data_IF_339022895156
#
_entry.id   IF_339022895156
#
_cell.length_a   1.000
_cell.length_b   1.000
_cell.length_c   1.000
_cell.angle_alpha   90.00
_cell.angle_beta   90.00
_cell.angle_gamma   90.00
#
_symmetry.space_group_name_H-M   'P 1'
#
loop_
_entity.id
_entity.type
_entity.pdbx_description
1 polymer ?
#
# COMPACT_ATOMS: atom_id res chain seq x y z
N UNK A 1 2.76 -71.66 -9.83
CA UNK A 1 3.84 -71.25 -10.68
C UNK A 1 4.56 -70.33 -9.65
N UNK A 2 5.95 -70.68 -9.61
CA UNK A 2 6.83 -69.71 -8.66
C UNK A 2 7.19 -68.50 -9.17
N UNK A 3 6.34 -67.73 -8.70
CA UNK A 3 6.74 -66.04 -8.69
C UNK A 3 8.44 -65.97 -8.86
N UNK A 4 9.08 -66.49 -10.18
CA UNK A 4 10.22 -65.65 -10.04
C UNK A 4 10.61 -63.88 -10.46
N UNK A 5 11.44 -63.83 -8.80
CA UNK A 5 11.50 -62.02 -9.18
C UNK A 5 12.23 -61.72 -9.95
N UNK A 6 11.99 -60.73 -11.04
CA UNK A 6 12.90 -59.87 -11.74
C UNK A 6 13.99 -60.01 -11.18
N UNK A 7 15.12 -59.24 -11.76
CA UNK A 7 16.57 -59.13 -11.67
C UNK A 7 15.82 -57.44 -10.94
N UNK A 8 15.38 -56.76 -11.57
CA UNK A 8 15.57 -55.59 -10.75
C UNK A 8 14.51 -55.48 -9.27
N UNK A 9 13.24 -56.50 -9.43
CA UNK A 9 12.80 -56.77 -8.02
C UNK A 9 13.60 -57.25 -6.62
N UNK A 10 14.64 -57.99 -7.48
CA UNK A 10 15.64 -58.83 -6.13
C UNK A 10 16.64 -57.62 -5.84
N UNK A 11 16.95 -56.89 -6.81
CA UNK A 11 18.16 -55.72 -6.31
C UNK A 11 17.32 -54.50 -5.25
N UNK A 12 16.38 -54.29 -5.69
CA UNK A 12 15.16 -53.63 -4.80
C UNK A 12 14.74 -54.07 -3.69
N UNK A 13 15.13 -55.55 -3.24
CA UNK A 13 14.99 -56.01 -2.25
C UNK A 13 16.06 -55.96 -1.37
N UNK A 14 17.53 -56.27 -1.96
CA UNK A 14 18.63 -56.23 -1.19
C UNK A 14 18.55 -54.68 -0.74
N UNK A 15 18.52 -53.76 -1.62
CA UNK A 15 18.73 -52.18 -1.70
C UNK A 15 17.58 -52.28 -0.14
N UNK A 16 16.26 -52.98 -0.28
CA UNK A 16 15.58 -52.25 1.29
C UNK A 16 16.08 -53.03 2.62
N UNK A 17 16.63 -54.01 2.48
CA UNK A 17 16.79 -54.68 3.60
C UNK A 17 18.13 -53.91 4.19
N UNK A 18 18.96 -53.30 3.58
CA UNK A 18 20.31 -52.46 4.29
C UNK A 18 19.25 -51.30 4.22
N UNK A 19 18.63 -50.88 3.81
CA UNK A 19 17.78 -49.33 4.26
C UNK A 19 17.24 -49.41 5.49
N UNK A 20 16.46 -50.44 5.50
CA UNK A 20 15.77 -50.94 6.93
C UNK A 20 16.74 -50.97 8.16
N UNK A 21 17.66 -51.91 7.69
CA UNK A 21 18.91 -51.66 8.97
C UNK A 21 19.60 -49.95 9.11
N UNK A 22 20.20 -49.08 7.92
CA UNK A 22 20.47 -48.17 7.87
C UNK A 22 18.99 -47.35 8.86
N UNK A 23 18.04 -47.05 8.89
CA UNK A 23 16.53 -46.85 9.95
C UNK A 23 16.79 -46.82 11.25
N UNK A 24 17.11 -48.26 11.24
CA UNK A 24 17.39 -48.95 12.95
C UNK A 24 18.25 -48.79 13.24
N UNK A 25 19.26 -48.19 13.03
CA UNK A 25 21.02 -47.91 14.04
C UNK A 25 21.21 -46.03 13.57
N UNK A 26 20.00 -45.20 14.23
CA UNK A 26 20.28 -44.08 14.05
C UNK A 26 21.30 -43.45 14.90
N UNK A 27 22.06 -44.18 16.11
CA UNK A 27 22.39 -44.15 16.61
C UNK A 27 24.58 -44.54 16.28
N UNK A 28 24.44 -45.18 15.09
CA UNK A 28 25.63 -45.88 14.27
C UNK A 28 26.38 -44.57 14.18
N UNK A 29 27.67 -44.80 14.31
CA UNK A 29 28.99 -44.09 13.93
C UNK A 29 29.05 -43.72 12.30
N UNK A 30 29.04 -42.40 12.17
CA UNK A 30 28.70 -41.80 10.43
C UNK A 30 29.39 -42.25 9.84
N UNK A 31 30.68 -43.06 9.62
CA UNK A 31 31.01 -43.82 8.86
C UNK A 31 30.28 -45.00 8.68
N UNK A 32 29.42 -45.74 9.41
CA UNK A 32 28.66 -46.68 9.51
C UNK A 32 27.85 -46.08 8.60
N UNK A 33 27.29 -45.14 8.65
CA UNK A 33 26.21 -45.16 7.92
C UNK A 33 25.85 -44.35 7.10
N UNK A 34 26.83 -43.71 6.48
CA UNK A 34 27.39 -43.49 5.27
C UNK A 34 27.86 -45.01 4.46
N UNK A 35 28.37 -45.71 4.80
CA UNK A 35 28.56 -46.71 4.09
C UNK A 35 27.44 -47.46 3.50
N UNK A 36 26.18 -47.75 4.88
CA UNK A 36 25.10 -48.57 3.98
C UNK A 36 24.09 -47.81 3.43
N UNK A 37 24.59 -46.44 3.62
CA UNK A 37 23.63 -45.39 2.11
C UNK A 37 24.45 -45.74 1.20
N UNK A 38 25.33 -45.89 1.09
CA UNK A 38 26.32 -46.43 -0.07
C UNK A 38 26.05 -47.57 -1.11
N UNK A 39 26.08 -48.56 -0.18
CA UNK A 39 25.42 -50.00 -0.40
C UNK A 39 24.13 -49.98 -0.70
N UNK A 40 22.87 -49.56 0.05
CA UNK A 40 21.71 -49.14 -0.42
C UNK A 40 21.65 -48.94 -2.15
N UNK A 41 22.39 -47.49 -1.39
CA UNK A 41 22.37 -46.86 -3.39
C UNK A 41 23.09 -47.55 -4.36
N UNK A 42 23.54 -48.45 -4.16
CA UNK A 42 24.23 -49.11 -5.18
C UNK A 42 23.49 -50.30 -5.79
N UNK A 43 22.63 -50.97 -4.96
CA UNK A 43 21.55 -51.91 -4.88
C UNK A 43 20.49 -51.06 -5.91
N UNK A 44 20.19 -50.00 -5.63
CA UNK A 44 18.80 -49.12 -6.60
C UNK A 44 19.35 -48.76 -7.38
N UNK A 45 20.58 -48.25 -7.70
CA UNK A 45 21.30 -48.43 -8.92
C UNK A 45 21.08 -49.64 -10.15
N UNK A 46 21.60 -50.48 -9.52
CA UNK A 46 21.74 -51.76 -9.94
C UNK A 46 19.86 -52.18 -10.68
N UNK A 47 19.32 -51.86 -9.51
CA UNK A 47 17.59 -52.27 -9.71
C UNK A 47 17.20 -51.52 -11.15
N UNK A 48 17.45 -50.19 -10.80
CA UNK A 48 17.05 -49.04 -12.22
C UNK A 48 17.65 -49.70 -13.64
N UNK A 49 19.08 -49.98 -13.68
CA UNK A 49 19.74 -50.34 -14.44
C UNK A 49 19.20 -51.88 -15.03
N UNK A 50 18.38 -52.51 -14.19
CA UNK A 50 18.16 -54.06 -14.21
C UNK A 50 16.31 -54.23 -14.82
N UNK A 51 16.04 -52.83 -14.81
CA UNK A 51 14.38 -52.81 -15.22
C UNK A 51 14.26 -52.59 -16.56
N UNK A 52 12.89 -53.47 -16.77
CA UNK A 52 12.63 -53.87 -17.90
C UNK A 52 11.39 -53.16 -18.67
N UNK A 53 10.68 -52.80 -17.62
CA UNK A 53 9.54 -51.99 -18.28
C UNK A 53 9.57 -50.63 -16.82
N UNK A 54 8.13 -49.95 -17.02
CA UNK A 54 7.78 -48.47 -16.46
C UNK A 54 7.41 -49.09 -14.89
N UNK A 55 6.60 -49.81 -14.46
CA UNK A 55 6.43 -50.32 -13.35
C UNK A 55 7.58 -50.65 -12.10
N UNK A 56 8.26 -51.21 -12.55
CA UNK A 56 9.99 -51.53 -12.38
C UNK A 56 10.93 -50.61 -11.84
N UNK A 57 11.13 -49.47 -13.10
CA UNK A 57 11.56 -47.94 -12.78
C UNK A 57 11.08 -47.35 -12.05
N UNK A 58 9.74 -46.91 -11.98
CA UNK A 58 9.04 -46.03 -11.12
C UNK A 58 9.31 -46.57 -9.47
N UNK A 59 9.02 -47.85 -9.68
CA UNK A 59 9.38 -48.79 -8.02
C UNK A 59 11.01 -47.97 -7.86
N UNK A 60 11.84 -48.51 -8.74
CA UNK A 60 13.25 -48.48 -8.37
C UNK A 60 13.41 -46.99 -7.88
N UNK A 61 13.37 -46.08 -8.83
CA UNK A 61 13.15 -44.50 -8.72
C UNK A 61 12.35 -43.74 -7.06
N UNK A 62 11.14 -44.52 -6.78
CA UNK A 62 10.64 -44.27 -5.82
C UNK A 62 11.96 -44.53 -4.29
N UNK A 63 12.57 -46.06 -4.63
CA UNK A 63 13.15 -46.17 -3.56
C UNK A 63 14.84 -45.39 -3.12
N UNK A 64 15.15 -44.85 -4.57
CA UNK A 64 16.28 -43.63 -4.26
C UNK A 64 15.68 -42.33 -3.57
N UNK A 65 14.40 -41.94 -4.14
CA UNK A 65 14.18 -40.68 -3.63
C UNK A 65 13.90 -41.13 -2.24
N UNK A 66 13.19 -42.21 -1.34
CA UNK A 66 13.37 -42.34 0.32
C UNK A 66 14.62 -42.11 0.61
N UNK A 67 15.66 -42.95 0.15
CA UNK A 67 16.89 -43.12 0.32
C UNK A 67 17.56 -41.60 0.40
N UNK A 68 17.47 -41.49 -0.93
CA UNK A 68 17.78 -39.58 -0.60
C UNK A 68 17.19 -38.58 0.43
N UNK A 69 16.17 -39.25 0.67
CA UNK A 69 15.08 -37.99 1.11
C UNK A 69 15.59 -38.49 2.90
N UNK A 70 16.12 -39.82 3.19
CA UNK A 70 16.41 -40.22 4.60
C UNK A 70 17.78 -39.16 4.52
N UNK A 71 18.56 -39.77 3.68
CA UNK A 71 19.98 -39.16 4.30
C UNK A 71 19.78 -37.46 4.60
N UNK A 72 19.12 -36.48 3.50
CA UNK A 72 18.61 -35.23 3.92
C UNK A 72 18.48 -34.67 5.03
N UNK A 73 17.11 -35.91 5.76
CA UNK A 73 16.36 -35.17 7.26
C UNK A 73 17.34 -35.90 8.29
N UNK A 74 18.31 -36.77 8.20
CA UNK A 74 19.00 -37.04 9.10
C UNK A 74 20.20 -36.21 9.47
N UNK A 75 20.54 -35.86 8.08
CA UNK A 75 21.99 -34.88 8.18
C UNK A 75 21.29 -33.38 8.70
N UNK A 76 22.30 -32.66 9.78
CA UNK A 76 21.86 -31.74 10.08
C UNK A 76 22.47 -29.95 8.89
N UNK A 77 21.79 -29.86 8.59
CA UNK A 77 22.09 -28.98 7.44
C UNK A 77 23.43 -27.53 7.84
N UNK A 78 22.94 -27.41 8.73
CA UNK A 78 23.98 -26.48 9.55
C UNK A 78 25.65 -26.84 9.52
N UNK A 79 26.22 -27.98 9.63
CA UNK A 79 26.74 -28.81 9.64
C UNK A 79 27.35 -29.89 8.23
N UNK A 80 26.07 -29.73 7.44
CA UNK A 80 26.44 -30.59 6.48
C UNK A 80 27.05 -30.12 5.35
N UNK A 81 28.41 -30.81 4.31
CA UNK A 81 28.65 -30.44 3.33
C UNK A 81 27.74 -29.90 2.19
N UNK A 82 27.49 -28.68 1.78
CA UNK A 82 26.39 -27.91 1.15
C UNK A 82 26.72 -28.51 -0.37
N UNK A 83 27.33 -28.95 -0.98
CA UNK A 83 27.45 -29.64 -1.66
C UNK A 83 26.75 -30.84 -1.71
N UNK A 84 27.02 -31.94 -1.17
CA UNK A 84 27.02 -33.02 -0.80
C UNK A 84 25.55 -32.69 -0.98
N UNK A 85 24.57 -31.99 0.23
CA UNK A 85 23.44 -31.75 0.57
C UNK A 85 22.50 -31.22 -0.30
N UNK A 86 23.49 -30.22 -1.12
CA UNK A 86 22.27 -29.92 -2.79
C UNK A 86 22.10 -31.36 -3.57
N UNK A 87 23.16 -31.83 -3.46
CA UNK A 87 23.62 -33.37 -4.50
C UNK A 87 22.00 -34.02 -3.94
N UNK A 88 22.09 -34.60 -2.32
CA UNK A 88 21.08 -35.47 -2.32
C UNK A 88 19.62 -35.06 -2.56
N UNK A 89 19.51 -33.33 -2.21
CA UNK A 89 18.27 -33.05 -2.52
C UNK A 89 17.47 -33.21 -3.82
N UNK A 90 18.68 -32.60 -4.75
CA UNK A 90 18.39 -32.90 -6.11
C UNK A 90 18.01 -34.15 -6.39
N UNK A 91 18.72 -35.41 -6.28
CA UNK A 91 18.30 -36.80 -6.66
C UNK A 91 16.97 -36.63 -5.79
N UNK A 92 16.76 -36.77 -4.80
CA UNK A 92 15.72 -37.23 -4.37
C UNK A 92 13.98 -36.54 -4.94
N UNK A 93 13.96 -34.87 -4.94
CA UNK A 93 13.30 -34.78 -5.75
C UNK A 93 12.94 -35.25 -7.41
N UNK A 94 14.49 -35.47 -8.10
CA UNK A 94 14.68 -36.41 -9.53
C UNK A 94 13.97 -37.50 -9.42
N UNK A 95 14.24 -37.96 -8.72
CA UNK A 95 13.99 -39.54 -8.59
C UNK A 95 12.34 -39.18 -7.40
N UNK A 96 11.94 -38.50 -6.91
CA UNK A 96 10.27 -38.84 -6.87
C UNK A 96 9.10 -37.92 -8.42
N UNK A 97 10.63 -37.41 -8.81
CA UNK A 97 9.68 -36.66 -9.79
C UNK A 97 9.20 -37.92 -11.07
N UNK A 98 10.67 -38.81 -11.54
CA UNK A 98 10.63 -39.99 -12.56
C UNK A 98 9.80 -41.55 -12.14
N UNK A 99 9.79 -41.38 -10.41
CA UNK A 99 8.77 -42.27 -9.93
C UNK A 99 7.45 -41.81 -10.14
N UNK A 100 7.00 -40.62 -10.14
CA UNK A 100 5.49 -40.38 -10.28
C UNK A 100 5.16 -40.48 -12.27
N UNK A 101 5.91 -39.88 -12.53
CA UNK A 101 5.84 -39.39 -14.37
C UNK A 101 5.93 -40.77 -14.80
N UNK A 102 6.74 -41.73 -14.74
CA UNK A 102 6.64 -43.53 -14.98
C UNK A 102 5.01 -44.27 -14.63
N UNK A 103 5.17 -43.52 -12.71
CA UNK A 103 3.78 -45.01 -12.35
C UNK A 103 2.79 -44.17 -12.72
N UNK A 104 2.45 -43.22 -13.63
CA UNK A 104 1.10 -42.42 -13.49
C UNK A 104 0.92 -43.84 -14.86
N UNK A 105 1.42 -44.62 -15.22
CA UNK A 105 0.63 -45.25 -16.59
C UNK A 105 1.31 -47.17 -15.76
N UNK A 106 1.71 -47.29 -14.60
CA UNK A 106 2.23 -48.24 -14.87
C UNK A 106 1.81 -49.23 -13.09
N UNK A 107 1.22 -47.94 -12.51
CA UNK A 107 0.82 -47.78 -10.90
C UNK A 107 -0.64 -48.06 -10.36
N UNK A 108 -1.22 -48.04 -9.56
CA UNK A 108 -2.56 -47.94 -9.11
C UNK A 108 -2.14 -45.94 -8.71
N UNK A 109 -3.43 -46.06 -8.22
CA UNK A 109 -4.03 -44.47 -7.66
C UNK A 109 -3.38 -44.56 -6.24
N UNK A 110 -3.72 -45.33 -5.38
CA UNK A 110 -3.34 -45.77 -4.31
C UNK A 110 -1.76 -45.12 -3.94
N UNK A 111 -0.71 -45.65 -4.97
CA UNK A 111 0.38 -45.89 -5.12
C UNK A 111 1.09 -44.67 -5.19
N UNK A 112 0.25 -44.08 -6.37
CA UNK A 112 0.51 -42.17 -6.19
C UNK A 112 0.66 -41.40 -5.10
N UNK A 113 -0.46 -41.75 -4.75
CA UNK A 113 -0.91 -41.29 -3.50
C UNK A 113 -0.08 -41.44 -2.36
N UNK A 114 0.38 -42.65 -1.83
CA UNK A 114 1.75 -42.68 -1.50
C UNK A 114 2.99 -41.22 -1.52
N UNK A 115 3.13 -41.84 -2.55
CA UNK A 115 4.27 -41.04 -3.20
C UNK A 115 4.30 -39.65 -2.96
N UNK A 116 3.04 -39.20 -3.71
CA UNK A 116 2.79 -37.64 -3.21
C UNK A 116 3.11 -37.33 -1.83
N UNK A 117 2.61 -38.21 -0.36
CA UNK A 117 2.83 -38.14 0.48
C UNK A 117 3.99 -38.04 1.19
N UNK A 118 4.89 -38.97 0.54
CA UNK A 118 6.19 -38.99 0.92
C UNK A 118 6.78 -37.96 0.65
N UNK A 119 6.84 -37.38 -0.80
CA UNK A 119 7.13 -36.08 -1.15
C UNK A 119 6.68 -35.04 -0.03
N UNK A 120 5.40 -34.95 0.03
CA UNK A 120 4.83 -33.74 0.46
C UNK A 120 5.72 -33.69 2.46
N UNK A 121 5.99 -34.91 3.15
CA UNK A 121 6.53 -35.05 4.39
C UNK A 121 8.03 -34.50 3.96
N UNK A 122 8.84 -34.64 2.90
CA UNK A 122 10.16 -34.86 2.65
C UNK A 122 10.53 -32.99 2.45
N UNK A 123 9.24 -32.45 2.00
CA UNK A 123 9.34 -31.12 1.92
C UNK A 123 9.18 -30.41 2.74
N UNK A 124 8.21 -30.64 3.24
CA UNK A 124 7.99 -30.62 5.17
C UNK A 124 9.12 -30.59 5.70
N UNK A 125 9.39 -31.74 5.39
CA UNK A 125 11.06 -31.82 6.90
C UNK A 125 12.26 -30.50 6.22
N UNK A 126 12.47 -30.50 4.77
CA UNK A 126 13.22 -29.97 4.39
C UNK A 126 13.35 -28.23 4.76
N UNK A 127 12.15 -27.74 4.69
CA UNK A 127 11.95 -26.65 5.31
C UNK A 127 11.70 -26.38 6.66
N UNK A 128 11.56 -27.54 7.62
CA UNK A 128 11.96 -27.13 9.38
C UNK A 128 13.53 -27.36 9.67
N UNK A 129 14.44 -27.79 8.74
CA UNK A 129 15.71 -27.33 8.57
C UNK A 129 16.56 -26.36 8.26
N UNK A 130 15.64 -25.46 7.22
CA UNK A 130 15.50 -24.32 6.54
C UNK A 130 15.19 -23.30 7.40
N UNK A 131 14.31 -23.93 8.42
CA UNK A 131 14.54 -22.51 9.41
C UNK A 131 15.44 -22.31 10.52
N UNK A 132 16.31 -23.24 10.30
CA UNK A 132 17.90 -23.31 11.33
C UNK A 132 19.09 -22.58 10.66
N UNK A 133 18.55 -22.04 9.41
CA UNK A 133 19.63 -21.27 8.59
C UNK A 133 19.55 -19.66 8.86
N UNK A 134 20.39 -19.04 8.96
CA UNK A 134 19.98 -17.88 8.53
C UNK A 134 19.51 -17.24 7.24
N UNK A 135 18.80 -16.21 7.32
CA UNK A 135 18.36 -15.50 5.84
C UNK A 135 18.34 -15.87 4.72
N UNK A 136 19.96 -14.92 4.53
CA UNK A 136 20.28 -15.75 3.27
C UNK A 136 20.60 -16.75 2.50
N UNK A 137 21.19 -17.74 3.90
CA UNK A 137 21.24 -19.34 3.24
C UNK A 137 19.51 -20.09 3.06
N UNK A 138 18.89 -19.79 3.96
CA UNK A 138 17.45 -20.13 4.06
C UNK A 138 16.83 -19.61 2.39
N UNK A 139 17.41 -18.66 2.12
CA UNK A 139 16.79 -17.95 0.94
C UNK A 139 17.80 -19.26 -0.46
N UNK A 140 18.87 -18.61 -0.06
CA UNK A 140 19.65 -20.07 -1.48
C UNK A 140 18.87 -21.26 -1.40
N UNK A 141 19.28 -21.62 0.00
CA UNK A 141 18.37 -23.44 -0.15
C UNK A 141 17.01 -23.45 -0.50
N UNK A 142 16.05 -22.26 -0.30
CA UNK A 142 14.74 -22.43 -1.24
C UNK A 142 14.71 -22.27 -2.51
N UNK A 143 15.85 -21.11 -3.09
CA UNK A 143 15.99 -21.06 -4.22
C UNK A 143 16.24 -21.98 -5.14
N UNK A 144 17.70 -22.62 -4.82
CA UNK A 144 17.65 -24.21 -4.72
C UNK A 144 16.62 -25.50 -4.97
N UNK A 145 15.73 -25.49 -4.02
CA UNK A 145 15.02 -26.30 -4.05
C UNK A 145 13.41 -25.95 -4.83
N UNK A 146 13.00 -24.70 -5.10
CA UNK A 146 12.39 -24.46 -6.30
C UNK A 146 12.53 -25.07 -7.66
N UNK A 147 14.26 -24.46 -7.71
CA UNK A 147 14.75 -24.66 -9.04
C UNK A 147 15.17 -26.45 -9.46
N UNK A 148 15.09 -27.14 -8.18
CA UNK A 148 14.79 -28.45 -8.37
C UNK A 148 13.81 -28.92 -8.71
N UNK A 149 12.71 -28.07 -8.46
CA UNK A 149 10.86 -28.87 -8.89
C UNK A 149 11.23 -28.33 -10.27
N UNK A 150 10.98 -27.03 -10.51
CA UNK A 150 10.72 -26.90 -12.43
C UNK A 150 11.53 -27.91 -13.37
N UNK A 151 12.27 -28.61 -12.60
CA UNK A 151 13.52 -29.14 -13.57
C UNK A 151 12.38 -30.80 -13.59
N UNK A 152 11.92 -31.27 -12.85
CA UNK A 152 10.94 -32.36 -12.65
C UNK A 152 9.04 -32.32 -13.15
N UNK A 153 8.59 -33.41 -13.29
CA UNK A 153 6.90 -33.51 -13.43
C UNK A 153 6.15 -33.47 -12.06
N UNK A 154 7.01 -33.15 -10.74
CA UNK A 154 6.45 -32.65 -9.35
C UNK A 154 5.62 -31.64 -9.36
N UNK A 155 5.54 -31.03 -10.50
CA UNK A 155 4.43 -29.41 -10.69
C UNK A 155 3.43 -29.61 -9.97
N UNK A 156 2.46 -30.48 -9.62
CA UNK A 156 1.34 -30.48 -9.50
C UNK A 156 1.42 -30.91 -8.14
N UNK A 157 2.24 -30.27 -7.13
CA UNK A 157 1.67 -30.28 -5.42
C UNK A 157 1.71 -29.40 -4.96
N UNK A 158 1.11 -29.42 -3.86
CA UNK A 158 0.84 -28.27 -3.14
C UNK A 158 1.94 -28.31 -2.34
N UNK A 159 3.33 -28.99 -2.00
CA UNK A 159 4.32 -29.08 -1.51
C UNK A 159 5.39 -27.94 -2.30
N UNK A 160 5.10 -27.84 -3.69
CA UNK A 160 5.58 -27.44 -5.26
C UNK A 160 5.28 -25.73 -4.17
N UNK A 161 4.08 -25.84 -4.44
CA UNK A 161 3.04 -24.10 -4.39
C UNK A 161 3.45 -23.77 -2.76
N UNK A 162 3.39 -24.06 -2.07
CA UNK A 162 4.04 -24.03 -0.51
C UNK A 162 5.69 -23.54 -0.77
N UNK A 163 6.19 -24.39 -1.22
CA UNK A 163 7.97 -23.69 -1.48
C UNK A 163 8.33 -22.33 -2.51
N UNK A 164 7.12 -22.24 -3.43
CA UNK A 164 7.42 -21.10 -4.01
C UNK A 164 6.94 -20.02 -3.18
N UNK A 165 5.58 -19.79 -1.99
CA UNK A 165 5.07 -19.14 -1.28
C UNK A 165 6.23 -18.65 -0.04
N UNK A 166 6.67 -19.53 -0.11
CA UNK A 166 7.73 -19.41 1.35
C UNK A 166 9.07 -18.28 0.60
N UNK A 167 9.07 -18.96 -0.37
CA UNK A 167 10.57 -18.18 -1.15
C UNK A 167 10.20 -16.64 -1.31
N UNK A 168 8.19 -16.45 -1.80
CA UNK A 168 8.18 -15.11 -2.08
C UNK A 168 8.16 -14.15 -1.01
N UNK A 169 7.73 -14.61 0.21
CA UNK A 169 7.45 -14.08 1.05
C UNK A 169 9.16 -13.77 2.08
N UNK A 170 10.15 -14.90 2.10
CA UNK A 170 11.29 -14.43 2.42
C UNK A 170 11.77 -13.12 1.45
N UNK A 171 11.43 -13.58 0.50
CA UNK A 171 12.73 -12.05 -0.20
C UNK A 171 11.86 -11.05 -0.81
N UNK A 172 10.37 -10.87 0.06
CA UNK A 172 9.62 -9.77 0.35
C UNK A 172 10.63 -9.27 1.70
N UNK A 173 10.65 -10.08 2.75
CA UNK A 173 10.74 -9.85 3.65
C UNK A 173 12.24 -9.18 3.76
N UNK A 174 13.04 -9.79 2.89
CA UNK A 174 14.36 -9.34 2.70
C UNK A 174 14.32 -7.84 2.04
N UNK A 175 13.53 -7.81 0.70
CA UNK A 175 12.91 -6.35 -0.07
C UNK A 175 12.65 -5.26 0.78
N UNK A 176 11.82 -5.72 1.48
CA UNK A 176 11.72 -5.13 2.78
C UNK A 176 12.39 -4.29 3.87
N UNK A 177 13.27 -4.75 4.24
CA UNK A 177 14.51 -4.41 5.08
C UNK A 177 15.66 -3.42 4.43
N UNK A 178 15.55 -3.97 2.90
CA UNK A 178 16.50 -3.18 2.15
C UNK A 178 15.91 -1.93 1.50
N UNK A 179 14.30 -1.62 1.50
CA UNK A 179 13.05 -1.19 0.57
C UNK A 179 14.37 0.31 0.09
N UNK A 180 14.69 1.09 1.62
CA UNK A 180 15.35 2.36 1.27
C UNK A 180 16.22 2.62 0.69
N UNK A 181 17.22 1.59 0.45
CA UNK A 181 18.62 1.46 -0.40
C UNK A 181 18.10 0.92 -1.54
N UNK A 182 17.76 -0.40 -1.99
CA UNK A 182 17.43 -1.16 -2.76
C UNK A 182 15.88 -1.24 -3.47
N UNK A 183 14.81 -0.41 -3.47
CA UNK A 183 13.24 -0.70 -3.51
C UNK A 183 13.32 -1.49 -4.92
N UNK A 184 14.09 -2.10 -6.02
CA UNK A 184 13.83 -2.27 -6.81
C UNK A 184 13.87 -3.59 -6.45
N UNK A 185 14.27 -4.39 -5.06
CA UNK A 185 13.92 -5.63 -5.16
C UNK A 185 12.58 -6.32 -4.78
N UNK A 186 11.75 -5.50 -4.59
CA UNK A 186 10.19 -6.04 -4.38
C UNK A 186 9.81 -6.23 -6.06
N UNK A 187 10.41 -6.06 -7.13
CA UNK A 187 9.91 -6.73 -8.62
C UNK A 187 10.29 -7.98 -8.35
N UNK A 188 11.33 -8.56 -7.85
CA UNK A 188 11.52 -9.86 -8.28
C UNK A 188 10.98 -10.87 -7.51
N UNK A 189 9.67 -10.33 -6.10
CA UNK A 189 9.16 -10.86 -5.86
C UNK A 189 7.87 -11.59 -6.49
N UNK A 190 7.17 -10.51 -7.24
CA UNK A 190 5.85 -11.16 -7.90
C UNK A 190 5.63 -12.60 -9.11
N UNK A 191 7.20 -12.52 -9.46
CA UNK A 191 6.95 -13.63 -10.45
C UNK A 191 7.32 -14.84 -9.59
N UNK A 192 7.80 -14.83 -8.36
CA UNK A 192 8.18 -16.13 -7.87
C UNK A 192 6.58 -16.54 -6.86
N UNK A 193 5.93 -15.50 -6.51
CA UNK A 193 4.73 -15.41 -5.76
C UNK A 193 3.60 -16.30 -7.18
N UNK A 194 3.59 -15.46 -8.25
CA UNK A 194 2.67 -15.81 -9.25
C UNK A 194 2.92 -17.71 -9.77
N UNK A 195 4.48 -18.23 -9.32
CA UNK A 195 5.14 -19.35 -9.67
C UNK A 195 4.01 -20.47 -8.09
N UNK A 196 4.09 -19.60 -7.48
CA UNK A 196 3.02 -20.28 -6.21
C UNK A 196 1.67 -20.66 -6.44
N UNK A 197 1.20 -19.55 -7.23
CA UNK A 197 -0.45 -19.59 -7.63
C UNK A 197 -0.52 -20.57 -8.43
N UNK A 198 0.48 -20.61 -9.80
CA UNK A 198 0.33 -21.32 -10.77
C UNK A 198 0.47 -22.93 -10.51
N UNK A 199 0.84 -23.17 -9.06
CA UNK A 199 1.11 -24.94 -9.02
C UNK A 199 0.13 -25.30 -8.11
N UNK A 200 -0.34 -24.15 -7.43
CA UNK A 200 -1.65 -24.39 -6.28
C UNK A 200 -2.79 -25.58 -6.95
N UNK A 201 -3.19 -26.56 -6.26
CA UNK A 201 -4.02 -27.45 -6.61
C UNK A 201 -5.52 -26.95 -6.75
N UNK A 202 -5.49 -25.90 -5.68
CA UNK A 202 -7.24 -26.05 -5.46
C UNK A 202 -6.86 -23.98 -5.26
N UNK A 203 -7.55 -23.64 -6.31
CA UNK A 203 -8.25 -22.30 -5.64
C UNK A 203 -9.38 -22.38 -4.26
N UNK A 204 -8.90 -21.03 -3.49
CA UNK A 204 -9.70 -21.27 -2.43
C UNK A 204 -9.17 -21.76 -1.22
N UNK A 205 -8.41 -22.49 -1.24
CA UNK A 205 -7.24 -22.95 0.18
C UNK A 205 -7.11 -22.03 0.81
N UNK A 206 -6.90 -22.14 2.60
CA UNK A 206 -6.37 -21.10 3.51
C UNK A 206 -4.70 -20.39 2.74
N UNK A 207 -4.22 -21.25 2.24
CA UNK A 207 -2.72 -20.86 1.40
C UNK A 207 -3.22 -19.54 0.20
N UNK A 208 -4.37 -20.12 -0.34
CA UNK A 208 -4.69 -19.13 -1.57
C UNK A 208 -4.68 -17.76 -1.02
N UNK A 209 -5.23 -17.47 0.19
CA UNK A 209 -5.48 -16.21 0.95
C UNK A 209 -4.69 -15.71 1.34
N UNK A 210 -3.30 -16.66 1.98
CA UNK A 210 -1.84 -16.00 2.27
C UNK A 210 -1.25 -15.36 1.30
N UNK A 211 -0.96 -16.22 -0.13
CA UNK A 211 -0.68 -15.75 -1.70
C UNK A 211 -1.45 -14.24 -1.68
N UNK A 212 -2.86 -14.16 -1.55
CA UNK A 212 -3.27 -13.12 -2.23
C UNK A 212 -2.95 -11.72 -1.68
N UNK A 213 -2.66 -11.85 -0.04
CA UNK A 213 -2.20 -10.36 0.45
C UNK A 213 -1.35 -10.64 1.23
N UNK A 214 -0.61 -11.42 0.62
CA UNK A 214 1.05 -11.22 0.14
C UNK A 214 1.87 -10.41 -1.27
N UNK A 215 0.29 -10.55 -2.23
CA UNK A 215 0.45 -10.50 -3.63
C UNK A 215 0.36 -8.62 -3.72
N UNK A 216 -0.98 -8.77 -2.71
CA UNK A 216 -1.64 -7.33 -2.52
C UNK A 216 -0.35 -6.09 -1.18
N UNK A 217 0.46 -6.75 -0.92
CA UNK A 217 0.96 -6.09 -0.22
C UNK A 217 2.38 -5.82 -1.13
N UNK A 218 3.18 -6.99 -1.70
CA UNK A 218 3.99 -6.60 -2.78
C UNK A 218 3.67 -5.45 -3.92
N UNK A 219 2.01 -5.26 -4.39
CA UNK A 219 2.10 -4.26 -5.33
C UNK A 219 1.88 -3.13 -4.33
N UNK A 220 1.54 -3.07 -3.09
CA UNK A 220 1.57 -1.60 -2.56
C UNK A 220 2.78 -1.09 -2.39
N UNK A 221 3.54 -1.95 -1.84
CA UNK A 221 4.99 -1.76 -2.11
C UNK A 221 5.38 -1.13 -3.59
N UNK A 222 5.32 -1.36 -4.55
CA UNK A 222 5.80 -1.55 -5.94
C UNK A 222 4.58 -0.24 -6.05
N UNK A 223 4.01 0.13 -6.07
CA UNK A 223 3.05 1.90 -5.86
C UNK A 223 3.63 2.52 -5.46
N UNK A 224 4.16 2.35 -4.12
CA UNK A 224 4.95 3.13 -3.13
C UNK A 224 6.24 3.93 -4.03
N UNK A 225 7.21 2.35 -4.43
CA UNK A 225 8.03 3.25 -5.15
C UNK A 225 7.81 3.97 -5.85
N UNK A 226 6.95 3.67 -7.09
CA UNK A 226 6.98 4.20 -8.46
C UNK A 226 6.80 5.41 -8.40
N UNK A 227 5.54 5.52 -6.98
CA UNK A 227 5.01 7.08 -7.11
C UNK A 227 6.43 8.38 -6.58
N UNK A 228 7.11 7.56 -5.54
CA UNK A 228 8.15 7.93 -5.32
C UNK A 228 9.39 8.53 -6.24
N UNK A 229 9.65 7.20 -6.88
CA UNK A 229 10.38 7.66 -8.76
C UNK A 229 9.53 8.49 -9.28
N UNK A 230 8.31 8.32 -9.61
CA UNK A 230 7.71 9.61 -11.07
C UNK A 230 8.01 10.87 -10.29
N UNK A 231 8.21 11.13 -8.81
CA UNK A 231 8.13 12.14 -8.17
C UNK A 231 9.18 12.81 -8.37
N UNK A 232 10.31 12.00 -7.92
CA UNK A 232 11.85 12.18 -7.87
C UNK A 232 12.04 12.60 -9.39
N UNK A 233 11.77 11.83 -10.72
CA UNK A 233 12.10 12.12 -12.20
C UNK A 233 11.20 13.59 -12.58
N UNK A 234 10.15 13.94 -11.68
CA UNK A 234 9.43 14.76 -12.02
C UNK A 234 10.20 16.50 -11.49
N UNK A 235 10.47 16.15 -10.15
CA UNK A 235 11.32 17.29 -9.83
C UNK A 235 12.64 17.85 -10.28
N UNK A 236 13.61 16.23 -10.83
CA UNK A 236 14.63 16.72 -11.71
C UNK A 236 15.04 16.77 -13.15
N UNK A 237 13.39 16.28 -14.18
CA UNK A 237 13.22 17.33 -14.89
C UNK A 237 12.82 18.72 -14.65
N UNK A 238 12.04 19.37 -14.01
CA UNK A 238 12.02 20.66 -13.61
C UNK A 238 12.94 21.25 -13.58
N UNK A 239 13.80 21.24 -12.40
CA UNK A 239 15.17 21.41 -12.33
C UNK A 239 15.98 21.49 -13.83
N UNK A 240 16.17 20.89 -14.46
CA UNK A 240 16.92 20.86 -15.32
C UNK A 240 16.69 21.63 -16.19
N UNK A 241 15.12 21.75 -16.52
CA UNK A 241 15.00 22.62 -17.34
C UNK A 241 14.83 23.80 -17.19
N UNK A 242 14.62 24.41 -16.10
CA UNK A 242 14.39 25.43 -15.27
C UNK A 242 16.26 26.82 -15.31
N UNK A 243 17.08 24.97 -15.20
CA UNK A 243 18.41 25.90 -15.46
C UNK A 243 19.22 25.97 -16.69
N UNK A 244 18.82 24.74 -17.35
CA UNK A 244 19.78 24.85 -18.67
C UNK A 244 18.78 25.19 -20.35
N UNK A 245 17.51 25.46 -19.68
CA UNK A 245 16.54 26.40 -21.11
C UNK A 245 16.47 27.52 -21.11
N UNK A 246 17.34 28.80 -21.80
CA UNK A 246 17.18 29.65 -22.13
C UNK A 246 15.79 30.28 -22.48
N UNK A 247 14.65 29.67 -22.89
CA UNK A 247 13.47 29.83 -23.15
C UNK A 247 12.62 28.43 -22.32
N UNK A 248 11.38 29.10 -21.77
CA UNK A 248 10.52 27.75 -21.15
C UNK A 248 9.78 27.35 -21.91
N UNK A 249 9.91 25.72 -22.61
CA UNK A 249 9.46 24.67 -22.93
C UNK A 249 8.08 24.14 -22.56
N UNK A 250 7.16 24.92 -22.72
CA UNK A 250 5.76 24.32 -22.13
C UNK A 250 5.74 23.14 -22.36
N UNK A 251 6.28 22.14 -23.35
CA UNK A 251 5.60 20.57 -23.69
C UNK A 251 6.29 19.77 -22.32
N UNK A 252 7.52 20.32 -22.19
CA UNK A 252 8.37 19.36 -21.17
C UNK A 252 7.53 19.71 -19.93
N UNK A 253 7.54 21.30 -19.23
CA UNK A 253 6.28 21.55 -18.29
C UNK A 253 5.15 20.65 -18.04
N UNK A 254 4.21 20.04 -19.11
CA UNK A 254 3.31 19.50 -19.43
C UNK A 254 3.46 17.78 -18.95
N UNK A 255 4.77 17.68 -19.54
CA UNK A 255 5.34 16.13 -19.08
C UNK A 255 5.65 15.86 -17.94
N UNK A 256 6.26 17.27 -16.97
CA UNK A 256 6.96 17.29 -15.55
C UNK A 256 5.40 16.84 -15.28
N UNK A 257 4.13 17.69 -15.25
CA UNK A 257 2.87 18.01 -14.64
C UNK A 257 2.50 15.94 -14.92
N UNK A 258 2.48 15.37 -16.09
CA UNK A 258 2.10 14.60 -15.76
C UNK A 258 2.95 13.29 -15.04
N UNK A 259 3.83 13.31 -15.08
CA UNK A 259 4.94 12.86 -14.40
C UNK A 259 4.21 12.87 -12.95
N UNK A 260 4.06 14.25 -11.80
CA UNK A 260 3.28 14.09 -10.74
C UNK A 260 2.30 13.76 -11.22
N UNK A 261 1.35 14.15 -12.00
CA UNK A 261 0.38 13.32 -11.82
C UNK A 261 0.23 11.43 -11.46
N UNK A 262 1.17 10.79 -12.40
CA UNK A 262 1.09 9.54 -12.26
C UNK A 262 1.34 8.69 -10.73
N UNK A 263 2.21 10.02 -9.77
CA UNK A 263 2.79 9.86 -8.83
C UNK A 263 1.40 9.98 -7.52
N UNK A 264 0.96 10.83 -7.85
CA UNK A 264 -0.71 11.24 -7.35
C UNK A 264 -1.05 9.89 -7.49
N UNK A 265 -1.57 9.22 -8.71
CA UNK A 265 -2.18 8.31 -8.68
C UNK A 265 -1.99 6.90 -8.32
N UNK A 266 -0.68 6.93 -8.05
CA UNK A 266 0.18 5.38 -7.69
C UNK A 266 0.12 5.35 -6.44
N UNK A 267 0.14 6.75 -5.33
CA UNK A 267 -0.23 6.61 -4.03
C UNK A 267 -1.66 6.89 -3.04
N UNK A 268 -2.68 6.98 -4.38
CA UNK A 268 -4.10 7.42 -3.89
C UNK A 268 -4.53 6.22 -2.70
N UNK A 269 -4.47 6.63 -1.96
CA UNK A 269 -5.16 5.76 -1.04
C UNK A 269 -4.23 4.50 -0.31
N UNK A 270 -3.06 4.68 -0.75
CA UNK A 270 -2.00 4.14 -0.40
C UNK A 270 -0.81 4.27 0.37
N UNK A 271 -0.56 5.26 -0.41
CA UNK A 271 0.66 6.31 0.60
C UNK A 271 0.20 7.38 0.64
N UNK A 272 -0.91 7.93 1.61
CA UNK A 272 -1.09 9.71 1.92
C UNK A 272 -0.37 10.60 1.95
N UNK A 273 1.14 10.14 2.71
CA UNK A 273 2.21 11.14 2.72
C UNK A 273 2.80 11.48 1.24
N UNK A 274 3.13 10.01 0.42
CA UNK A 274 3.51 10.26 -0.95
C UNK A 274 2.24 10.97 -2.12
N UNK A 275 1.28 11.04 -1.72
CA UNK A 275 0.05 11.68 -2.23
C UNK A 275 -0.21 13.37 -2.44
N UNK A 276 0.68 13.71 -0.77
CA UNK A 276 0.36 14.95 -0.32
C UNK A 276 1.71 15.98 -0.58
N UNK A 277 2.94 15.03 -0.52
CA UNK A 277 4.04 15.61 -1.63
C UNK A 277 4.03 15.62 -2.79
N UNK A 278 3.18 14.65 -3.27
CA UNK A 278 3.12 14.70 -5.17
C UNK A 278 1.87 15.93 -5.61
N UNK A 279 0.39 16.16 -4.84
CA UNK A 279 0.24 17.59 -4.80
C UNK A 279 1.16 18.55 -5.06
N UNK A 280 1.33 18.77 -3.62
CA UNK A 280 2.87 19.64 -3.64
C UNK A 280 3.72 19.93 -4.65
N UNK A 281 4.26 18.62 -5.11
CA UNK A 281 4.95 19.23 -6.28
C UNK A 281 4.15 19.87 -7.80
N UNK A 282 3.13 19.07 -7.97
CA UNK A 282 1.99 19.59 -8.92
C UNK A 282 1.37 21.33 -8.73
N UNK A 283 1.16 21.59 -7.39
CA UNK A 283 0.55 22.97 -7.43
C UNK A 283 1.90 23.79 -7.49
N UNK A 284 3.38 23.81 -7.22
CA UNK A 284 4.47 24.59 -7.55
C UNK A 284 4.38 24.63 -9.11
N UNK A 285 4.31 23.78 -9.63
CA UNK A 285 4.16 24.03 -11.16
C UNK A 285 3.07 25.13 -11.74
N UNK A 286 1.99 24.87 -10.94
CA UNK A 286 0.93 25.25 -11.32
C UNK A 286 1.18 26.85 -11.02
N UNK A 287 1.49 27.34 -9.56
CA UNK A 287 1.95 28.15 -8.61
C UNK A 287 3.25 29.46 -9.21
N UNK A 288 4.38 28.94 -9.53
CA UNK A 288 5.82 29.24 -9.79
C UNK A 288 5.72 29.19 -11.26
N UNK A 289 5.32 28.16 -12.09
CA UNK A 289 5.91 28.06 -13.60
C UNK A 289 4.51 29.25 -13.96
N UNK A 290 3.09 28.15 -14.38
CA UNK A 290 2.37 28.21 -14.90
C UNK A 290 1.13 29.92 -14.66
N UNK A 291 1.68 30.26 -13.12
CA UNK A 291 1.04 31.48 -12.54
C UNK A 291 -0.43 31.13 -12.79
N UNK A 292 -1.04 30.24 -12.77
CA UNK A 292 -2.67 29.37 -12.27
C UNK A 292 -2.71 29.27 -10.90
N UNK A 293 -2.44 30.74 -10.54
CA UNK A 293 -3.10 30.75 -8.87
C UNK A 293 -4.57 30.05 -8.20
N UNK A 294 -5.20 29.82 -9.00
CA UNK A 294 -6.59 29.20 -8.70
C UNK A 294 -6.90 27.74 -8.76
N UNK A 295 -5.76 26.80 -10.08
CA UNK A 295 -5.59 25.55 -9.90
C UNK A 295 -4.49 25.20 -8.48
N UNK A 296 -3.49 25.90 -8.72
CA UNK A 296 -2.62 25.60 -7.64
C UNK A 296 -2.87 25.63 -6.44
N UNK A 297 -3.94 26.74 -5.61
CA UNK A 297 -4.88 26.48 -4.50
C UNK A 297 -5.50 25.24 -4.47
N UNK A 298 -6.12 24.50 -5.43
CA UNK A 298 -6.52 23.61 -4.95
C UNK A 298 -5.55 22.07 -4.57
N UNK A 299 -4.61 22.09 -5.45
CA UNK A 299 -3.52 21.27 -5.29
C UNK A 299 -2.80 21.33 -4.02
N UNK A 300 -2.90 22.71 -3.88
CA UNK A 300 -2.01 22.79 -1.79
C UNK A 300 -2.86 22.67 -1.18
N UNK A 301 -4.36 23.08 -1.63
CA UNK A 301 -5.29 22.54 -0.49
C UNK A 301 -5.25 21.08 0.05
N UNK A 302 -5.52 20.10 -1.12
CA UNK A 302 -5.82 18.83 -1.48
C UNK A 302 -4.32 17.94 -0.40
N UNK A 303 -2.94 18.70 -0.41
CA UNK A 303 -2.02 18.78 0.10
C UNK A 303 -2.21 18.86 1.55
N UNK A 304 -2.11 19.84 2.13
CA UNK A 304 -2.63 19.90 3.35
C UNK A 304 -4.11 18.90 4.14
N UNK A 305 -4.91 19.11 3.61
CA UNK A 305 -5.83 18.19 3.56
C UNK A 305 -5.83 16.42 4.17
N UNK A 306 -4.92 16.43 3.01
CA UNK A 306 -4.58 14.53 3.31
C UNK A 306 -3.40 14.83 4.14
N UNK A 307 -2.49 15.74 4.60
CA UNK A 307 -1.48 15.81 5.27
C UNK A 307 -2.46 15.63 7.06
N UNK A 308 -3.11 16.50 7.12
CA UNK A 308 -4.13 16.32 8.01
C UNK A 308 -4.64 15.38 8.70
N UNK A 309 -4.66 14.24 7.17
CA UNK A 309 -4.82 12.89 7.84
C UNK A 309 -4.71 11.72 8.72
N UNK A 310 -2.90 12.13 8.86
CA UNK A 310 -1.94 11.64 8.83
C UNK A 310 -1.74 11.85 10.40
N UNK A 311 -2.68 12.45 11.59
CA UNK A 311 -2.73 12.53 12.79
C UNK A 311 -2.24 10.87 13.55
N UNK A 312 -1.36 10.76 14.11
CA UNK A 312 -0.92 12.20 15.37
C UNK A 312 0.48 12.50 14.93
N UNK A 313 1.05 11.82 13.68
CA UNK A 313 2.25 12.45 12.94
C UNK A 313 1.71 13.89 12.79
N UNK A 314 3.19 14.46 12.76
CA UNK A 314 3.76 15.74 12.89
C UNK A 314 4.44 16.44 11.86
N UNK A 315 3.46 16.80 10.78
CA UNK A 315 4.36 17.24 9.37
C UNK A 315 4.27 18.89 9.52
N UNK A 316 4.32 19.45 10.21
CA UNK A 316 4.11 21.11 10.39
C UNK A 316 5.78 21.50 10.21
N UNK A 317 6.59 20.66 10.66
CA UNK A 317 7.99 21.20 10.37
C UNK A 317 8.52 21.13 8.37
N UNK A 318 7.95 20.35 8.10
CA UNK A 318 8.21 19.96 6.87
C UNK A 318 7.69 21.07 5.53
N UNK A 319 9.21 21.07 5.48
CA UNK A 319 8.83 22.23 3.75
C UNK A 319 7.51 22.22 2.91
N UNK A 320 7.46 21.20 2.59
CA UNK A 320 6.41 20.85 1.31
C UNK A 320 5.01 21.52 2.10
N UNK A 321 5.02 20.92 3.59
CA UNK A 321 3.37 21.58 4.28
C UNK A 321 3.81 23.01 4.46
N UNK A 322 4.42 23.50 5.09
CA UNK A 322 4.81 24.92 5.11
C UNK A 322 4.53 25.90 4.06
N UNK A 323 5.06 25.60 2.81
CA UNK A 323 4.90 26.36 1.87
C UNK A 323 3.54 25.83 1.29
N UNK A 324 2.62 25.11 1.29
CA UNK A 324 1.24 24.94 0.97
C UNK A 324 0.29 25.53 1.73
N UNK A 325 0.60 25.23 2.77
CA UNK A 325 0.19 25.82 3.87
C UNK A 325 -0.10 27.71 4.04
N UNK A 326 1.14 28.25 3.89
CA UNK A 326 1.30 29.76 3.55
C UNK A 326 0.62 29.99 2.42
N UNK A 327 1.03 29.40 0.98
CA UNK A 327 0.37 29.83 -0.44
C UNK A 327 -1.84 29.63 -0.06
N UNK A 328 -2.03 28.53 0.59
CA UNK A 328 -3.42 28.66 0.86
C UNK A 328 -3.93 29.98 1.71
N UNK A 329 -3.28 30.30 2.79
CA UNK A 329 -3.28 31.42 3.39
C UNK A 329 -3.22 32.93 2.82
N UNK A 330 -2.37 32.61 1.91
CA UNK A 330 -2.50 33.90 0.65
C UNK A 330 -3.12 34.00 0.30
N UNK A 331 -3.58 33.15 -0.56
CA UNK A 331 -4.52 32.89 -1.53
C UNK A 331 -6.00 33.38 -0.88
N UNK A 332 -6.57 32.71 0.16
CA UNK A 332 -8.02 32.80 0.80
C UNK A 332 -7.63 34.61 1.22
N UNK A 333 -6.44 35.27 1.86
CA UNK A 333 -6.77 36.55 2.56
C UNK A 333 -6.42 37.53 1.15
N UNK A 334 -6.15 36.87 0.02
CA UNK A 334 -6.41 38.22 -1.35
C UNK A 334 -7.60 37.93 -1.72
N UNK A 335 -8.45 36.49 -2.08
CA UNK A 335 -10.04 36.55 -2.35
C UNK A 335 -10.28 37.30 -1.74
N UNK A 336 -10.20 37.46 0.02
CA UNK A 336 -10.94 38.54 0.82
C UNK A 336 -10.60 39.94 0.53
N UNK A 337 -9.32 40.30 0.16
CA UNK A 337 -9.06 41.31 -0.16
C UNK A 337 -10.10 42.15 -1.46
N UNK A 338 -9.69 41.04 -2.23
CA UNK A 338 -10.42 41.43 -3.84
C UNK A 338 -12.40 41.40 -3.51
N UNK A 339 -12.43 40.88 -3.09
CA UNK A 339 -14.18 41.25 -2.08
C UNK A 339 -14.45 41.94 -1.83
N UNK A 340 -13.56 42.54 -0.55
CA UNK A 340 -13.87 44.12 -0.22
C UNK A 340 -13.53 45.16 -1.15
N UNK A 341 -12.21 44.81 -1.59
CA UNK A 341 -11.86 45.89 -2.41
C UNK A 341 -13.50 46.08 -3.69
N UNK A 342 -13.93 45.19 -4.47
CA UNK A 342 -14.96 45.12 -5.29
C UNK A 342 -16.39 45.80 -4.48
N UNK A 343 -16.30 45.37 -3.08
CA UNK A 343 -17.63 45.78 -2.10
C UNK A 343 -17.67 47.60 -1.99
N UNK A 344 -16.48 47.52 -1.45
CA UNK A 344 -15.48 49.59 -1.38
C UNK A 344 -15.68 49.89 -2.66
N UNK A 345 -15.93 49.83 -4.05
CA UNK A 345 -16.19 50.12 -5.37
C UNK A 345 -17.66 50.51 -5.92
N UNK A 346 -17.97 49.18 -5.42
CA UNK A 346 -19.64 48.79 -5.55
C UNK A 346 -20.58 49.45 -4.76
N UNK A 347 -20.40 50.29 -3.47
CA UNK A 347 -20.36 50.82 -2.58
C UNK A 347 -20.14 52.30 -2.14
N UNK A 348 -19.30 53.01 -2.60
CA UNK A 348 -18.67 53.82 -2.85
C UNK A 348 -19.70 55.02 -2.84
N UNK A 349 -20.45 55.05 -3.86
CA UNK A 349 -21.45 56.27 -3.74
C UNK A 349 -22.86 56.04 -2.60
N UNK A 350 -23.13 55.29 -2.54
CA UNK A 350 -24.18 54.64 -1.13
C UNK A 350 -22.97 55.13 0.11
N UNK A 351 -22.35 55.06 0.35
CA UNK A 351 -21.29 55.42 1.54
C UNK A 351 -21.22 57.10 1.80
N UNK A 352 -21.11 57.72 0.63
CA UNK A 352 -21.41 59.17 0.50
C UNK A 352 -22.61 59.55 0.83
N UNK A 353 -23.93 58.93 0.13
CA UNK A 353 -25.09 59.45 0.03
C UNK A 353 -25.78 58.87 1.48
N UNK A 354 -25.32 57.98 1.85
CA UNK A 354 -25.78 57.74 3.47
C UNK A 354 -24.91 57.97 4.66
N UNK A 355 -24.00 59.30 4.25
CA UNK A 355 -23.02 59.55 5.37
C UNK A 355 -23.66 59.98 6.42
N UNK A 356 -24.37 60.94 5.98
CA UNK A 356 -25.73 61.43 7.52
C UNK A 356 -25.89 60.07 8.47
N UNK A 357 -26.54 59.39 7.70
CA UNK A 357 -27.36 57.88 7.80
C UNK A 357 -26.33 57.26 9.07
N UNK A 358 -25.29 56.93 8.26
CA UNK A 358 -24.25 56.06 9.13
C UNK A 358 -23.62 56.82 10.35
N UNK A 359 -23.61 57.88 10.38
CA UNK A 359 -23.27 58.46 11.69
C UNK A 359 -24.21 58.86 12.73
N UNK A 360 -25.18 58.85 12.21
CA UNK A 360 -26.44 58.88 12.92
C UNK A 360 -26.67 57.36 14.03
N UNK A 361 -26.33 56.86 12.84
CA UNK A 361 -26.70 55.18 13.50
C UNK A 361 -25.67 54.83 14.30
N UNK A 362 -23.87 54.99 13.99
CA UNK A 362 -23.01 54.70 14.79
C UNK A 362 -23.43 55.75 16.35
N UNK A 363 -23.95 56.68 16.35
CA UNK A 363 -24.26 57.28 17.52
C UNK A 363 -24.95 56.86 18.24
N UNK A 364 -26.17 56.22 17.62
CA UNK A 364 -27.60 55.20 18.45
C UNK A 364 -26.67 54.11 19.05
N UNK A 365 -25.66 53.71 18.21
CA UNK A 365 -24.65 52.46 18.72
C UNK A 365 -24.11 52.40 19.87
N UNK A 366 -23.13 53.93 19.88
CA UNK A 366 -22.56 54.53 21.19
C UNK A 366 -23.30 54.43 22.38
N UNK A 367 -24.70 54.84 22.47
CA UNK A 367 -25.70 55.36 23.26
C UNK A 367 -26.30 53.94 24.03
N UNK A 368 -25.66 52.47 23.34
CA UNK A 368 -26.10 51.17 23.75
C UNK A 368 -26.96 50.56 22.35
N UNK A 369 -27.09 48.95 22.96
CA UNK A 369 -27.83 48.21 22.00
C UNK A 369 -29.38 48.34 22.07
N UNK A 370 -30.11 48.77 23.16
CA UNK A 370 -31.21 49.06 23.30
C UNK A 370 -31.82 50.55 22.35
N UNK A 371 -30.84 51.40 22.99
CA UNK A 371 -31.37 52.96 21.67
C UNK A 371 -30.77 52.41 20.33
N UNK A 372 -29.87 51.81 19.58
CA UNK A 372 -29.52 51.46 18.37
C UNK A 372 -30.85 50.46 17.98
N UNK A 373 -31.41 49.65 18.77
CA UNK A 373 -32.68 48.56 17.91
C UNK A 373 -33.54 49.78 17.75
N UNK A 374 -34.09 50.61 19.02
CA UNK A 374 -35.32 51.50 18.48
C UNK A 374 -34.85 52.55 17.08
N UNK A 375 -33.47 53.18 17.08
CA UNK A 375 -32.92 53.62 16.32
C UNK A 375 -33.44 53.14 14.64
N UNK A 376 -32.96 51.77 14.72
CA UNK A 376 -32.63 51.40 13.32
C UNK A 376 -34.22 51.01 13.10
N UNK A 377 -34.91 50.64 13.93
CA UNK A 377 -36.62 49.89 13.55
C UNK A 377 -37.26 51.06 13.57
N UNK A 378 -37.24 52.25 14.14
CA UNK A 378 -37.56 53.69 13.75
C UNK A 378 -37.27 54.31 12.36
N UNK A 379 -35.89 54.44 12.24
CA UNK A 379 -35.51 55.48 11.01
C UNK A 379 -35.36 54.81 9.74
N UNK A 380 -35.27 52.90 9.62
CA UNK A 380 -34.65 52.62 8.60
C UNK A 380 -35.22 50.94 9.23
N UNK A 381 -36.67 51.07 9.13
CA UNK A 381 -37.98 49.62 9.00
C UNK A 381 -37.36 48.70 8.54
N UNK A 382 -37.03 47.27 8.57
CA UNK A 382 -36.61 46.33 8.04
C UNK A 382 -38.32 46.21 7.11
N UNK A 383 -37.72 45.73 5.89
CA UNK A 383 -38.45 45.56 4.93
C UNK A 383 -39.73 44.92 4.47
N UNK A 384 -39.35 43.41 5.66
CA UNK A 384 -39.58 41.91 5.68
C UNK A 384 -41.00 42.48 6.51
N UNK A 385 -42.03 42.11 5.73
CA UNK A 385 -43.20 41.89 6.36
C UNK A 385 -43.72 41.17 7.24
N UNK A 386 -44.18 42.15 8.22
CA UNK A 386 -44.29 41.82 9.73
C UNK A 386 -43.02 41.55 10.83
N UNK A 387 -42.05 41.80 10.37
CA UNK A 387 -41.18 42.31 11.61
C UNK A 387 -41.15 43.33 12.18
N UNK A 388 -41.15 42.93 13.56
CA UNK A 388 -41.16 43.80 15.19
C UNK A 388 -40.47 44.07 15.35
N UNK A 389 -40.08 44.77 16.55
CA UNK A 389 -39.24 44.59 17.26
C UNK A 389 -39.19 43.82 18.58
N UNK A 390 -38.72 43.11 19.17
CA UNK A 390 -39.12 42.43 20.69
C UNK A 390 -38.65 43.37 21.59
N UNK A 391 -38.60 42.63 22.75
CA UNK A 391 -38.67 43.87 24.11
C UNK A 391 -37.52 44.05 24.53
N UNK A 392 -37.02 45.18 24.61
CA UNK A 392 -35.31 45.97 24.55
C UNK A 392 -35.45 45.43 26.23
N UNK A 393 -36.16 44.95 27.02
CA UNK A 393 -35.88 45.05 28.46
C UNK A 393 -34.49 43.75 29.04
N UNK A 394 -33.17 44.12 29.39
CA UNK A 394 -31.73 43.85 29.88
C UNK A 394 -31.88 42.10 29.82
N UNK A 395 -33.16 41.20 30.35
CA UNK A 395 -33.33 39.81 30.04
C UNK A 395 -33.46 39.40 28.70
N UNK A 396 -33.80 40.41 27.48
CA UNK A 396 -34.29 39.51 26.29
C UNK A 396 -33.47 40.11 25.40
N UNK A 397 -32.94 41.48 25.69
CA UNK A 397 -31.53 41.86 24.93
C UNK A 397 -31.15 41.46 23.51
N UNK A 398 -30.16 39.96 24.33
CA UNK A 398 -29.16 39.23 23.57
C UNK A 398 -30.65 38.79 22.39
N UNK A 399 -31.51 38.43 22.40
CA UNK A 399 -32.21 37.46 21.80
C UNK A 399 -33.05 38.76 21.11
N UNK A 400 -33.83 39.56 21.27
CA UNK A 400 -33.83 40.74 20.47
C UNK A 400 -32.80 41.27 19.44
N UNK A 401 -31.82 41.63 19.77
CA UNK A 401 -30.59 41.26 18.92
C UNK A 401 -30.09 40.66 17.51
N UNK A 402 -30.24 39.55 18.21
CA UNK A 402 -30.42 38.15 16.94
C UNK A 402 -31.34 37.83 16.39
N UNK A 403 -32.66 38.13 16.75
CA UNK A 403 -33.91 38.81 16.08
C UNK A 403 -33.84 40.05 15.01
N UNK A 404 -33.28 40.83 15.06
CA UNK A 404 -33.06 42.22 14.85
C UNK A 404 -31.12 41.71 13.42
N UNK A 405 -30.72 40.62 13.73
CA UNK A 405 -29.64 40.32 12.77
C UNK A 405 -30.37 39.58 11.83
N UNK A 406 -31.39 38.94 11.85
CA UNK A 406 -32.44 38.28 10.82
C UNK A 406 -32.97 39.00 10.15
N UNK A 407 -33.74 40.11 10.65
CA UNK A 407 -34.38 41.00 9.36
C UNK A 407 -33.48 41.96 8.91
N UNK A 408 -32.56 41.92 9.31
CA UNK A 408 -31.38 43.20 8.60
C UNK A 408 -29.60 42.33 7.84
N UNK A 409 -30.18 41.06 7.68
CA UNK A 409 -28.96 40.40 7.12
C UNK A 409 -29.11 40.41 5.23
N UNK A 410 -27.62 40.91 4.73
CA UNK A 410 -27.94 41.52 3.46
C UNK A 410 -28.42 39.77 2.36
N UNK A 411 -28.23 38.93 2.68
CA UNK A 411 -28.89 37.89 1.74
C UNK A 411 -30.27 38.12 1.76
N UNK A 412 -30.99 38.50 2.78
CA UNK A 412 -32.22 38.26 3.43
C UNK A 412 -32.91 39.52 2.44
N UNK A 413 -32.52 41.06 2.38
CA UNK A 413 -33.08 41.85 1.89
C UNK A 413 -32.54 42.12 0.93
N UNK A 414 -31.77 41.30 0.18
CA UNK A 414 -30.87 41.56 -1.14
C UNK A 414 -32.00 41.11 -2.37
N UNK A 415 -33.35 40.42 -1.38
CA UNK A 415 -34.41 39.95 -2.29
C UNK A 415 -35.66 41.25 -2.99
N UNK A 416 -34.98 42.46 -2.17
CA UNK A 416 -35.90 43.81 -2.49
C UNK A 416 -35.10 44.32 -3.87
N UNK A 417 -33.91 43.81 -4.51
CA UNK A 417 -32.98 44.51 -5.48
C UNK A 417 -32.72 46.06 -5.60
N UNK A 418 -32.66 46.43 -4.43
CA UNK A 418 -32.42 47.84 -4.00
C UNK A 418 -31.08 47.62 -2.89
N UNK A 419 -29.55 48.25 -4.19
CA UNK A 419 -28.88 48.13 -3.76
C UNK A 419 -28.49 48.95 -2.59
N UNK A 420 -28.91 49.75 -2.19
CA UNK A 420 -28.62 51.25 -1.52
C UNK A 420 -29.39 50.63 -0.05
N UNK A 421 -30.44 49.97 -0.18
CA UNK A 421 -30.75 49.53 1.40
C UNK A 421 -30.18 47.81 1.63
N UNK A 422 -29.34 47.35 0.50
CA UNK A 422 -28.28 46.30 0.79
C UNK A 422 -27.39 46.53 1.66
N UNK A 423 -26.85 48.28 1.15
CA UNK A 423 -25.54 48.44 1.76
C UNK A 423 -25.93 48.61 3.52
N UNK A 424 -27.03 49.50 3.53
CA UNK A 424 -27.26 50.17 5.07
C UNK A 424 -27.67 48.64 5.59
N UNK A 425 -28.32 47.79 5.23
CA UNK A 425 -28.32 46.41 5.98
C UNK A 425 -27.05 46.01 6.26
N UNK A 426 -26.24 45.64 5.70
CA UNK A 426 -25.00 45.73 5.83
C UNK A 426 -24.27 46.28 7.00
N UNK A 427 -24.21 47.39 6.97
CA UNK A 427 -23.86 48.50 8.24
C UNK A 427 -24.41 48.03 9.22
N UNK A 428 -25.47 47.87 8.96
CA UNK A 428 -26.62 47.94 10.22
C UNK A 428 -26.47 46.27 10.85
N UNK A 429 -26.18 45.74 9.69
CA UNK A 429 -25.60 44.13 10.65
C UNK A 429 -24.21 44.05 10.91
N UNK A 430 -23.23 44.67 10.43
CA UNK A 430 -22.13 44.85 11.09
C UNK A 430 -22.09 45.42 12.49
N UNK A 431 -22.39 46.52 13.07
CA UNK A 431 -22.85 47.29 13.76
C UNK A 431 -23.73 46.11 14.99
N UNK A 432 -24.79 45.78 15.22
CA UNK A 432 -25.55 45.03 15.44
C UNK A 432 -24.44 43.64 16.32
N UNK A 433 -23.65 42.89 14.75
CA UNK A 433 -22.81 41.70 15.14
C UNK A 433 -21.77 42.52 16.58
N UNK A 434 -21.32 43.25 16.37
CA UNK A 434 -20.28 43.97 17.51
C UNK A 434 -20.66 44.26 18.82
N UNK A 435 -22.23 44.55 18.93
CA UNK A 435 -22.87 44.83 20.09
C UNK A 435 -23.48 43.43 20.63
N UNK A 436 -23.75 42.28 19.52
CA UNK A 436 -24.01 40.99 19.86
C UNK A 436 -22.94 40.09 20.71
N UNK A 437 -21.76 40.26 20.16
CA UNK A 437 -20.30 40.11 20.67
C UNK A 437 -20.05 40.03 22.23
N UNK A 438 -20.11 42.00 22.28
CA UNK A 438 -20.31 42.17 23.20
C UNK A 438 -21.21 41.86 24.59
N UNK A 439 -22.13 41.69 24.19
CA UNK A 439 -23.14 41.20 24.93
C UNK A 439 -23.36 40.10 25.48
N UNK A 440 -23.03 39.04 24.35
CA UNK A 440 -22.18 37.51 24.85
C UNK A 440 -21.38 37.30 26.28
N UNK A 441 -20.03 38.65 26.10
CA UNK A 441 -19.00 38.34 26.69
C UNK A 441 -19.15 38.99 27.89
N UNK A 442 -20.38 40.41 28.19
CA UNK A 442 -20.76 40.28 29.55
C UNK A 442 -22.29 40.07 29.87
N UNK A 443 -22.69 38.50 29.47
CA UNK A 443 -23.32 37.83 30.15
C UNK A 443 -22.78 35.89 30.86
#
# INVERSE_FOLDING_TARGET
MKNFKTPSEKYRQQGNEIFAKLKQQEDAAFVVRQGRFTDALKYYNQALNASMNDDERASAHKNLGSLYSYQITSTNIESANKNDYNHNLKECITSYGYALQLGRQAKSQEWLISIRHQINNFVSDCYAQFLLLPTEERLRALEFTVNCFERTTLNRLDSVATAYYELGQLMFQNALKHFKKEPKLIYNCLPTLNRAFYWACEPHTFRSNEMKELQDSIWLHQCIHESSNARHTGVRMLDYHLQNDEELNMDFIWTIIDKFREAILLAKELDIEGEARACHCTATVYEKVLKMDDIAYNYHLRCITLAQTLVPRNLTKHEWYMKSSSFVQKHRAKKVNEEEKIDEERYKNFRTELASDLKELNKAAEKGAQELLKYIYEKHPPRKEGATMGSIESDQLIKTVKTALLHYHPDRQSVFNDKKWTFLCTEITKILNAKHEILKLGS
#
